data_IF_338776202198
#
_entry.id   IF_338776202198
#
_cell.length_a   1.000
_cell.length_b   1.000
_cell.length_c   1.000
_cell.angle_alpha   90.00
_cell.angle_beta   90.00
_cell.angle_gamma   90.00
#
_symmetry.space_group_name_H-M   'P 1'
#
loop_
_entity.id
_entity.type
_entity.pdbx_description
1 polymer ?
#
# COMPACT_ATOMS: atom_id res chain seq x y z
N UNK A 1 -24.84 5.77 -9.17
CA UNK A 1 -23.18 4.40 -9.61
C UNK A 1 -23.23 4.95 -10.71
N UNK A 2 -21.78 5.76 -10.77
CA UNK A 2 -21.46 6.39 -11.72
C UNK A 2 -20.30 5.65 -12.16
N UNK A 3 -20.50 4.46 -13.24
CA UNK A 3 -18.64 3.90 -13.47
C UNK A 3 -17.93 4.96 -14.65
N UNK A 4 -16.44 4.80 -13.70
CA UNK A 4 -15.93 5.17 -14.45
C UNK A 4 -14.73 4.57 -15.60
N UNK A 5 -15.80 4.86 -16.60
CA UNK A 5 -15.18 4.76 -17.77
C UNK A 5 -14.01 5.01 -18.70
N UNK A 6 -12.72 4.61 -18.44
CA UNK A 6 -11.41 5.48 -18.34
C UNK A 6 -10.94 4.75 -19.82
N UNK A 7 -12.08 4.44 -21.22
CA UNK A 7 -11.53 4.32 -22.17
C UNK A 7 -12.07 5.29 -23.09
N UNK A 8 -10.93 5.80 -23.54
CA UNK A 8 -11.09 6.71 -25.03
C UNK A 8 -12.13 7.73 -24.31
N UNK A 9 -12.29 8.72 -22.97
CA UNK A 9 -13.04 9.74 -23.20
C UNK A 9 -12.25 11.08 -22.81
N UNK A 10 -12.54 12.42 -23.34
CA UNK A 10 -11.80 13.29 -22.97
C UNK A 10 -11.77 13.66 -21.35
N UNK A 11 -10.20 13.14 -20.92
CA UNK A 11 -10.05 13.93 -19.41
C UNK A 11 -10.58 15.31 -19.03
N UNK A 12 -11.57 15.60 -18.21
CA UNK A 12 -11.74 17.01 -18.17
C UNK A 12 -10.57 17.28 -16.96
N UNK A 13 -10.61 18.76 -17.23
CA UNK A 13 -9.72 19.23 -15.60
C UNK A 13 -10.48 19.19 -14.52
N UNK A 14 -10.00 18.84 -13.70
CA UNK A 14 -10.58 18.42 -12.25
C UNK A 14 -10.21 18.63 -11.03
N UNK A 15 -9.99 19.52 -10.24
CA UNK A 15 -9.51 20.42 -9.27
C UNK A 15 -9.80 19.58 -8.36
N UNK A 16 -10.76 19.11 -8.22
CA UNK A 16 -11.56 17.90 -6.58
C UNK A 16 -10.51 16.51 -7.11
N UNK A 17 -10.27 16.04 -7.90
CA UNK A 17 -9.21 15.27 -8.57
C UNK A 17 -7.75 15.12 -7.70
N UNK A 18 -7.41 16.51 -7.81
CA UNK A 18 -5.97 17.03 -7.52
C UNK A 18 -6.14 16.56 -6.16
N UNK A 19 -6.97 17.23 -5.45
CA UNK A 19 -6.89 17.41 -4.01
C UNK A 19 -7.22 16.29 -3.15
N UNK A 20 -8.15 14.88 -4.19
CA UNK A 20 -8.07 14.03 -3.74
C UNK A 20 -7.02 13.64 -3.98
N UNK A 21 -6.04 12.79 -4.93
CA UNK A 21 -4.76 13.07 -4.73
C UNK A 21 -3.88 13.17 -3.74
N UNK A 22 -3.96 14.24 -3.52
CA UNK A 22 -2.67 15.34 -2.72
C UNK A 22 -3.71 14.68 -0.91
N UNK A 23 -4.88 14.15 -0.72
CA UNK A 23 -5.18 13.70 0.31
C UNK A 23 -4.67 12.28 0.90
N UNK A 24 -4.81 11.92 -0.69
CA UNK A 24 -4.21 10.67 -0.63
C UNK A 24 -2.75 10.44 -0.49
N UNK A 25 -2.01 11.34 -0.54
CA UNK A 25 -0.71 11.32 -0.35
C UNK A 25 0.31 11.38 0.72
N UNK A 26 -1.02 12.58 1.51
CA UNK A 26 -0.88 12.56 3.02
C UNK A 26 -1.42 11.58 3.83
N UNK A 27 -2.03 10.47 3.72
CA UNK A 27 -2.66 9.51 3.87
C UNK A 27 -1.63 8.32 4.18
N UNK A 28 -0.87 7.86 2.72
CA UNK A 28 0.41 7.25 2.43
C UNK A 28 1.77 7.41 3.66
N UNK A 29 1.76 9.01 3.47
CA UNK A 29 2.89 9.33 4.38
C UNK A 29 2.21 9.22 5.74
N UNK A 30 1.22 9.12 6.27
CA UNK A 30 0.49 9.03 7.65
C UNK A 30 0.82 7.80 7.98
N UNK A 31 0.37 6.64 7.19
CA UNK A 31 0.39 5.51 7.26
C UNK A 31 1.83 4.68 7.58
N UNK A 32 2.61 5.28 6.87
CA UNK A 32 4.44 4.90 7.11
C UNK A 32 4.44 5.33 8.08
N UNK A 33 4.39 6.88 8.56
CA UNK A 33 5.17 7.19 10.13
C UNK A 33 4.35 6.14 11.40
N UNK A 34 2.96 5.97 11.13
CA UNK A 34 2.42 5.32 12.11
C UNK A 34 3.11 4.28 12.34
N UNK A 35 3.31 3.08 11.00
CA UNK A 35 3.62 1.97 11.01
C UNK A 35 5.61 1.75 11.91
N UNK A 36 6.30 2.92 11.61
CA UNK A 36 7.39 2.73 11.84
C UNK A 36 7.55 3.25 13.22
N UNK A 37 6.70 4.30 13.94
CA UNK A 37 6.35 4.44 15.47
C UNK A 37 6.48 2.98 15.88
N UNK A 38 4.87 2.30 15.62
CA UNK A 38 4.97 0.73 16.07
C UNK A 38 5.97 -0.22 16.10
N UNK A 39 6.67 -0.17 15.02
CA UNK A 39 8.22 -0.80 14.98
C UNK A 39 8.75 -0.56 16.12
N UNK A 40 8.73 0.85 16.24
CA UNK A 40 10.75 1.13 17.56
C UNK A 40 10.06 0.29 18.86
N UNK A 41 8.56 0.59 19.43
CA UNK A 41 7.75 0.09 20.27
C UNK A 41 7.75 -1.30 20.71
N UNK A 42 7.90 -1.97 19.01
CA UNK A 42 8.02 -3.53 19.21
C UNK A 42 9.04 -4.09 19.91
N UNK A 43 10.17 -3.99 20.00
CA UNK A 43 11.34 -4.40 20.19
C UNK A 43 11.68 -5.44 19.25
N UNK A 44 10.74 -5.57 17.86
CA UNK A 44 10.80 -6.43 16.80
C UNK A 44 12.47 -7.02 16.69
N UNK A 45 12.67 -8.06 16.72
CA UNK A 45 13.43 -8.63 15.81
C UNK A 45 13.35 -7.92 14.49
N UNK A 46 14.61 -7.55 13.50
CA UNK A 46 14.88 -7.66 12.13
C UNK A 46 13.26 -8.40 11.54
N UNK A 47 12.47 -7.39 11.08
CA UNK A 47 11.30 -8.00 10.20
C UNK A 47 11.83 -8.25 8.78
N UNK A 48 12.01 -9.28 8.46
CA UNK A 48 12.31 -9.88 6.89
C UNK A 48 11.06 -9.39 6.25
N UNK A 49 11.37 -8.25 5.38
CA UNK A 49 10.25 -7.68 4.72
C UNK A 49 9.65 -8.74 3.54
N UNK A 50 10.86 -9.38 3.30
CA UNK A 50 10.03 -10.38 1.88
C UNK A 50 9.72 -11.32 2.28
N UNK A 51 9.03 -11.90 3.37
CA UNK A 51 8.75 -13.19 3.95
C UNK A 51 6.83 -12.61 4.33
N UNK A 52 6.31 -12.97 3.99
CA UNK A 52 4.34 -13.19 4.40
C UNK A 52 4.85 -13.27 5.93
N UNK A 53 4.26 -12.73 7.04
CA UNK A 53 4.36 -12.32 8.55
C UNK A 53 3.78 -13.46 8.64
N UNK A 54 3.48 -13.92 9.81
CA UNK A 54 2.37 -14.96 10.39
C UNK A 54 1.11 -13.91 11.00
N UNK A 55 -0.09 -14.29 11.08
CA UNK A 55 -1.35 -13.32 11.28
C UNK A 55 -1.60 -13.87 12.60
N UNK A 56 -1.79 -12.97 13.76
CA UNK A 56 -1.89 -13.49 14.98
C UNK A 56 -3.21 -13.19 15.26
N UNK A 57 -4.03 -12.12 14.61
CA UNK A 57 -5.59 -11.87 14.86
C UNK A 57 -6.66 -12.34 13.51
N UNK A 58 -7.62 -12.15 13.62
CA UNK A 58 -8.71 -12.33 12.17
C UNK A 58 -8.62 -10.87 11.44
N UNK A 59 -8.22 -9.94 11.66
CA UNK A 59 -8.11 -8.43 11.23
C UNK A 59 -6.48 -8.64 10.23
N UNK A 60 -5.75 -9.58 10.74
CA UNK A 60 -4.08 -9.51 9.96
C UNK A 60 -4.44 -10.32 9.37
N UNK A 61 -5.26 -11.69 9.44
CA UNK A 61 -5.68 -12.95 7.99
C UNK A 61 -6.51 -12.12 6.99
N UNK A 62 -7.47 -11.46 7.13
CA UNK A 62 -8.21 -10.49 6.07
C UNK A 62 -7.64 -9.50 5.59
N UNK A 63 -6.88 -8.67 5.98
CA UNK A 63 -5.85 -7.88 5.37
C UNK A 63 -4.22 -8.30 4.43
N UNK A 64 -4.45 -9.38 4.89
CA UNK A 64 -3.34 -10.32 3.99
C UNK A 64 -4.18 -11.06 2.79
N UNK A 65 -4.98 -11.37 2.85
CA UNK A 65 -5.95 -12.30 2.18
C UNK A 65 -6.52 -11.16 1.31
N UNK A 66 -6.97 -9.58 1.64
CA UNK A 66 -7.24 -8.55 0.66
C UNK A 66 -5.86 -8.01 0.03
N UNK A 67 -5.07 -8.00 0.58
CA UNK A 67 -3.59 -7.63 0.08
C UNK A 67 -3.01 -8.69 -0.99
N UNK A 68 -3.74 -10.03 -1.18
CA UNK A 68 -3.22 -10.95 -2.08
C UNK A 68 -4.17 -11.00 -3.37
N UNK A 69 -5.61 -10.41 -3.06
CA UNK A 69 -6.34 -9.96 -3.84
C UNK A 69 -5.83 -8.59 -4.91
N UNK A 70 -5.91 -7.77 -4.32
CA UNK A 70 -4.89 -6.27 -4.79
C UNK A 70 -3.70 -6.34 -5.91
N UNK A 71 -2.97 -7.34 -5.08
CA UNK A 71 -1.78 -7.81 -6.13
C UNK A 71 -2.06 -8.72 -7.43
N UNK A 72 -3.20 -9.11 -7.51
CA UNK A 72 -3.57 -9.99 -8.21
C UNK A 72 -4.42 -9.60 -9.51
N UNK A 73 -5.17 -8.00 -9.02
CA UNK A 73 -6.22 -7.59 -9.92
C UNK A 73 -5.28 -6.35 -10.03
N UNK A 74 -4.06 -5.47 -10.09
CA UNK A 74 -3.53 -4.64 -10.10
C UNK A 74 -2.53 -5.30 -11.62
N UNK A 75 -2.09 -6.84 -11.19
CA UNK A 75 -1.00 -7.36 -12.35
C UNK A 75 -2.24 -7.56 -13.53
N UNK A 76 -3.38 -8.01 -13.55
CA UNK A 76 -4.77 -8.29 -14.49
C UNK A 76 -4.78 -7.13 -15.09
N UNK A 77 -5.16 -5.61 -14.59
CA UNK A 77 -5.36 -4.48 -15.19
C UNK A 77 -4.13 -3.81 -15.23
N UNK A 78 -2.94 -4.11 -15.00
CA UNK A 78 -1.66 -3.39 -15.59
C UNK A 78 -1.17 -4.18 -17.12
N UNK A 79 -1.86 -5.69 -16.96
CA UNK A 79 -1.62 -6.62 -18.43
C UNK A 79 -2.35 -6.08 -19.53
N UNK A 80 -3.96 -5.75 -18.63
CA UNK A 80 -5.06 -5.16 -19.67
C UNK A 80 -4.57 -3.55 -20.13
N UNK A 81 -3.48 -3.12 -19.59
CA UNK A 81 -3.43 -1.49 -19.81
C UNK A 81 -4.49 -0.73 -18.80
N UNK A 82 -5.24 -1.15 -18.30
CA UNK A 82 -6.14 -0.54 -17.47
C UNK A 82 -5.64 0.13 -16.19
N UNK A 83 -5.16 1.20 -16.47
CA UNK A 83 -4.27 1.79 -15.29
C UNK A 83 -5.05 2.50 -14.71
N UNK A 84 -5.93 3.23 -14.94
CA UNK A 84 -7.13 4.29 -14.53
C UNK A 84 -8.12 3.13 -13.34
N UNK A 85 -8.31 1.54 -13.52
CA UNK A 85 -8.80 1.17 -12.65
C UNK A 85 -7.98 0.51 -11.60
N UNK A 86 -6.78 0.05 -12.27
CA UNK A 86 -5.93 -0.47 -11.36
C UNK A 86 -5.19 0.48 -9.80
N UNK A 87 -4.86 1.86 -10.28
CA UNK A 87 -5.60 3.21 -9.69
C UNK A 87 -6.32 3.17 -8.66
N UNK A 88 -7.65 3.11 -9.09
CA UNK A 88 -8.64 3.18 -8.48
C UNK A 88 -8.89 2.13 -7.45
N UNK A 89 -8.91 1.06 -7.95
CA UNK A 89 -9.07 0.10 -6.86
C UNK A 89 -7.50 -0.07 -5.67
N UNK A 90 -6.66 -0.01 -6.07
CA UNK A 90 -5.46 0.83 -5.17
C UNK A 90 -5.97 1.75 -3.95
N UNK A 91 -6.20 2.79 -4.43
CA UNK A 91 -7.01 3.60 -3.43
C UNK A 91 -7.74 3.29 -2.49
N UNK A 92 -8.71 2.54 -3.03
CA UNK A 92 -9.56 1.73 -2.50
C UNK A 92 -9.09 0.74 -1.22
N UNK A 93 -8.12 0.12 -1.88
CA UNK A 93 -7.61 -0.93 -0.64
C UNK A 93 -6.71 -0.05 0.39
N UNK A 94 -5.86 0.70 0.02
CA UNK A 94 -5.36 1.78 1.22
C UNK A 94 -6.10 2.57 2.20
N UNK A 95 -7.52 2.86 1.61
CA UNK A 95 -8.10 3.82 2.26
C UNK A 95 -8.99 3.27 2.97
N UNK A 96 -9.57 2.52 2.84
CA UNK A 96 -10.39 1.74 3.67
C UNK A 96 -10.41 0.09 3.65
N UNK A 97 -9.39 -0.57 2.93
CA UNK A 97 -9.08 -1.97 4.16
C UNK A 97 -8.04 -1.58 4.99
N UNK A 98 -7.16 -1.21 4.47
CA UNK A 98 -5.93 -0.39 5.43
C UNK A 98 -5.97 0.18 5.98
N UNK A 99 -6.27 1.14 5.86
CA UNK A 99 -6.05 2.98 6.90
C UNK A 99 -8.13 2.82 8.09
N UNK A 100 -8.66 2.39 7.46
CA UNK A 100 -10.20 3.04 8.07
C UNK A 100 -10.43 1.72 8.57
N UNK A 101 -10.20 0.09 8.16
CA UNK A 101 -10.77 -0.95 8.49
C UNK A 101 -9.13 -1.81 9.67
N UNK A 102 -7.97 -1.90 8.54
CA UNK A 102 -7.44 -2.70 9.63
C UNK A 102 -6.51 -2.21 10.76
N UNK A 103 -5.75 -0.55 10.57
CA UNK A 103 -4.99 -0.22 11.26
C UNK A 103 -6.81 0.33 12.32
N UNK A 104 -7.44 1.06 12.38
CA UNK A 104 -8.45 0.75 13.64
C UNK A 104 -8.72 0.03 14.20
N UNK A 105 -9.09 -1.82 13.92
CA UNK A 105 -9.18 -2.62 14.75
C UNK A 105 -8.13 -3.02 15.03
N UNK A 106 -7.05 -2.81 14.67
CA UNK A 106 -5.51 -3.47 15.10
C UNK A 106 -4.88 -2.08 15.98
N UNK A 107 -5.75 -0.78 16.84
CA UNK A 107 -4.81 0.04 17.66
C UNK A 107 -4.60 -1.04 19.05
N UNK A 108 -5.46 -2.07 19.42
CA UNK A 108 -5.00 -2.43 20.82
C UNK A 108 -3.78 -3.73 20.68
N UNK A 109 -3.68 -4.17 19.69
CA UNK A 109 -2.86 -5.65 19.23
C UNK A 109 -2.44 -5.72 17.85
N UNK A 110 -1.53 -4.57 17.46
CA UNK A 110 -0.90 -4.45 16.43
C UNK A 110 -0.22 -5.46 16.06
N UNK A 111 -0.26 -5.67 14.47
CA UNK A 111 0.86 -6.57 14.29
C UNK A 111 1.47 -6.06 13.82
N UNK A 112 2.74 -5.61 14.04
CA UNK A 112 3.55 -4.48 13.27
C UNK A 112 4.26 -5.34 12.02
N UNK A 113 4.22 -6.27 12.25
CA UNK A 113 4.87 -7.25 10.74
C UNK A 113 4.00 -7.14 9.81
N UNK A 114 2.57 -7.69 9.81
CA UNK A 114 1.85 -7.47 9.19
C UNK A 114 1.67 -6.33 8.23
N UNK A 115 1.39 -5.22 9.42
CA UNK A 115 1.20 -3.66 8.99
C UNK A 115 2.58 -3.09 8.30
N UNK A 116 3.80 -3.45 8.45
CA UNK A 116 4.87 -3.42 7.75
C UNK A 116 4.62 -3.84 6.30
N UNK A 117 4.48 -5.39 6.22
CA UNK A 117 4.34 -5.89 5.04
C UNK A 117 3.40 -5.91 4.13
N UNK A 118 2.65 -5.22 4.71
CA UNK A 118 1.14 -4.91 3.97
C UNK A 118 1.49 -2.99 3.41
N UNK A 119 2.29 -2.39 3.85
CA UNK A 119 2.81 -0.98 3.45
C UNK A 119 3.53 -1.34 2.67
N UNK A 120 4.83 -1.95 2.39
CA UNK A 120 5.83 -2.49 1.56
C UNK A 120 5.39 -2.68 -0.05
N UNK A 121 4.45 -3.66 0.68
CA UNK A 121 3.41 -4.64 -1.08
C UNK A 121 2.59 -3.26 -2.42
N UNK A 122 1.98 -1.97 -0.90
CA UNK A 122 1.23 -0.93 -1.29
C UNK A 122 1.77 -0.22 -1.96
N UNK A 123 3.08 -0.08 -1.51
CA UNK A 123 4.18 1.16 -2.05
C UNK A 123 4.94 0.56 -3.29
N UNK A 124 5.49 -0.72 -3.50
CA UNK A 124 5.33 -0.96 -4.83
C UNK A 124 4.42 -1.60 -5.85
N UNK A 125 2.84 -1.60 -5.61
CA UNK A 125 1.84 -1.79 -6.43
C UNK A 125 1.53 -0.04 -6.83
N UNK A 126 1.81 0.93 -6.00
CA UNK A 126 1.58 2.26 -6.24
C UNK A 126 2.81 2.97 -7.03
N UNK A 127 3.60 2.45 -6.94
CA UNK A 127 4.75 2.84 -7.82
C UNK A 127 4.95 3.59 -8.81
N UNK A 128 5.00 2.58 -10.19
CA UNK A 128 4.30 2.98 -11.52
C UNK A 128 3.43 4.20 -11.28
N UNK A 129 2.13 4.47 -10.66
CA UNK A 129 1.58 5.63 -10.34
C UNK A 129 1.97 6.69 -9.62
N UNK A 130 2.30 6.84 -9.00
CA UNK A 130 2.77 8.04 -7.92
C UNK A 130 4.24 7.37 -7.46
N UNK A 131 5.11 7.66 -8.23
CA UNK A 131 6.55 7.38 -7.97
C UNK A 131 7.03 8.08 -6.74
N UNK A 132 7.10 9.42 -7.13
CA UNK A 132 7.76 10.44 -6.50
C UNK A 132 7.08 10.39 -4.71
N UNK A 133 6.08 9.90 -4.74
CA UNK A 133 5.35 9.67 -2.91
C UNK A 133 5.90 8.69 -2.34
N UNK A 134 5.67 7.33 -3.31
CA UNK A 134 5.92 6.30 -2.88
C UNK A 134 7.39 6.33 -2.52
N UNK A 135 8.41 6.48 -3.88
CA UNK A 135 10.02 6.51 -2.75
C UNK A 135 10.92 7.25 -2.17
N UNK A 136 10.15 8.61 -1.68
CA UNK A 136 9.94 9.04 -0.52
C UNK A 136 9.96 8.60 0.65
N UNK A 137 8.85 7.71 0.47
CA UNK A 137 7.95 6.96 1.96
C UNK A 137 9.10 5.92 1.66
N UNK A 138 9.59 5.25 1.08
CA UNK A 138 10.65 4.19 0.21
C UNK A 138 11.91 4.59 1.27
N UNK A 139 12.49 5.88 1.35
CA UNK A 139 13.54 6.16 1.37
C UNK A 139 13.25 6.60 3.09
N UNK A 140 12.24 6.87 3.51
CA UNK A 140 12.07 7.01 5.00
C UNK A 140 12.07 5.31 5.39
N UNK A 141 11.45 4.87 5.22
CA UNK A 141 11.32 3.37 5.29
C UNK A 141 12.94 2.73 5.28
N UNK A 142 13.48 3.21 4.56
CA UNK A 142 15.04 3.03 4.16
C UNK A 142 15.98 3.40 5.47
N UNK A 143 16.11 4.30 5.97
CA UNK A 143 16.80 5.26 6.98
C UNK A 143 16.44 4.74 7.82
N UNK A 144 15.24 3.91 8.23
CA UNK A 144 14.99 2.90 9.55
C UNK A 144 15.32 1.87 9.12
N UNK A 145 16.01 1.23 8.37
CA UNK A 145 16.50 -0.37 8.45
C UNK A 145 15.24 -1.29 8.11
N UNK A 146 13.96 -0.79 7.25
CA UNK A 146 12.88 -1.20 7.41
C UNK A 146 12.99 -2.07 5.90
N UNK A 147 14.12 -1.91 4.88
CA UNK A 147 13.62 -2.08 3.73
C UNK A 147 15.67 -2.34 3.21
N UNK A 148 15.88 -3.57 2.39
CA UNK A 148 16.87 -2.91 2.09
C UNK A 148 17.93 -2.20 0.68
N UNK A 149 17.03 -2.70 -0.35
CA UNK A 149 17.05 -2.07 -1.25
C UNK A 149 17.12 -0.54 -1.21
N UNK A 150 17.76 0.58 -1.65
CA UNK A 150 18.39 2.00 -1.58
C UNK A 150 17.05 2.54 -2.00
N UNK A 151 16.38 1.98 -3.27
CA UNK A 151 15.65 3.11 -4.14
C UNK A 151 14.29 2.01 -4.25
N UNK A 152 12.99 2.25 -4.01
CA UNK A 152 11.65 0.91 -4.70
C UNK A 152 11.81 0.84 -5.83
N UNK A 153 12.47 1.62 -7.14
CA UNK A 153 12.95 1.41 -8.51
C UNK A 153 13.29 -0.11 -8.62
N UNK A 154 14.31 -0.32 -7.88
CA UNK A 154 14.74 -1.37 -7.57
C UNK A 154 14.39 -2.98 -6.90
N UNK A 155 13.75 -2.36 -5.85
CA UNK A 155 12.87 -3.63 -5.56
C UNK A 155 11.60 -4.60 -6.03
N UNK A 156 12.28 -5.45 -5.83
CA UNK A 156 11.13 -6.96 -7.04
C UNK A 156 9.78 -7.09 -6.67
N UNK A 157 8.77 -6.77 -7.54
CA UNK A 157 7.77 -6.46 -7.87
C UNK A 157 6.66 -7.78 -6.65
N UNK A 158 6.10 -7.11 -5.94
CA UNK A 158 5.20 -8.29 -5.19
C UNK A 158 4.59 -9.35 -5.67
N UNK A 159 4.68 -10.73 -5.53
CA UNK A 159 4.32 -11.82 -6.07
C UNK A 159 2.77 -12.30 -4.90
N UNK A 160 1.92 -12.56 -5.88
CA UNK A 160 0.61 -13.01 -5.13
C UNK A 160 1.04 -14.48 -4.60
N UNK A 161 0.49 -14.88 -3.54
CA UNK A 161 0.67 -15.50 -2.60
C UNK A 161 -0.40 -17.10 -3.52
N UNK A 162 0.15 -18.26 -3.29
CA UNK A 162 -0.63 -19.03 -4.03
C UNK A 162 -1.08 -20.16 -3.08
#
# INVERSE_FOLDING_TARGET
>A
MTDINTGIQDLKFDEEAIKAGQKFANKLWNIARFTIMNLENSKSEILNSKQIPNPKSQSDKQILEKLNQIIKSTDENLDSFRFGQAAHELYDFVWHDLADVYIEESKKDLNASVLLYVLISSLKLLHPIMPFVTESIWQNLQANDLVEDKLLINAEWPEPNS
#
